data_IF_754445646681
#
_entry.id   IF_754445646681
#
_cell.length_a   1.000
_cell.length_b   1.000
_cell.length_c   1.000
_cell.angle_alpha   90.00
_cell.angle_beta   90.00
_cell.angle_gamma   90.00
#
_symmetry.space_group_name_H-M   'P 1'
#
loop_
_entity.id
_entity.type
_entity.pdbx_description
1 polymer ?
#
# COMPACT_ATOMS: atom_id res chain seq x y z
N UNK A 1 23.03 -9.74 -10.02
CA UNK A 1 21.38 -9.50 -9.96
C UNK A 1 21.18 -7.90 -9.32
N UNK A 2 21.03 -6.90 -9.94
CA UNK A 2 20.69 -5.20 -9.43
C UNK A 2 19.92 -5.41 -8.12
N UNK A 3 20.19 -4.85 -7.06
CA UNK A 3 18.71 -4.73 -5.86
C UNK A 3 18.71 -2.86 -6.37
N UNK A 4 17.40 -3.09 -6.12
CA UNK A 4 16.96 -1.97 -5.70
C UNK A 4 16.18 -1.23 -4.62
N UNK A 5 16.34 0.01 -4.30
CA UNK A 5 16.00 0.66 -2.74
C UNK A 5 14.20 0.10 -2.88
N UNK A 6 13.95 -0.20 -1.94
CA UNK A 6 12.53 -0.17 -1.63
C UNK A 6 11.65 1.19 -1.62
N UNK A 7 11.86 2.59 -1.48
CA UNK A 7 11.25 3.37 -2.09
C UNK A 7 12.79 4.63 -2.15
N UNK A 8 11.96 5.97 -2.78
CA UNK A 8 12.87 6.74 -2.94
C UNK A 8 12.95 7.69 -2.20
N UNK A 9 14.26 8.22 -1.30
CA UNK A 9 14.47 9.19 -0.80
C UNK A 9 13.15 10.57 -1.23
N UNK A 10 12.53 11.40 -0.77
CA UNK A 10 11.78 12.48 -0.65
C UNK A 10 10.82 12.31 -1.44
N UNK A 11 10.28 10.88 -1.80
CA UNK A 11 8.93 10.53 -1.93
C UNK A 11 8.24 9.96 -0.55
N UNK A 12 6.83 9.56 -0.61
CA UNK A 12 5.97 9.17 0.45
C UNK A 12 5.44 7.82 0.52
N UNK A 13 5.36 7.59 1.57
CA UNK A 13 4.60 6.01 1.55
C UNK A 13 3.24 6.22 2.04
N UNK A 14 2.04 5.70 1.88
CA UNK A 14 0.92 5.62 2.34
C UNK A 14 0.83 4.49 3.28
N UNK A 15 0.22 4.00 4.39
CA UNK A 15 0.31 2.77 4.95
C UNK A 15 -1.47 2.67 5.62
N UNK A 16 -1.51 2.13 5.27
CA UNK A 16 -3.23 0.85 6.40
C UNK A 16 -2.78 0.34 6.74
N UNK A 17 -2.67 0.70 7.89
CA UNK A 17 -2.84 -0.21 8.98
C UNK A 17 -4.52 -0.93 9.84
N UNK A 18 -4.61 -2.27 9.56
CA UNK A 18 -6.08 -2.49 10.27
C UNK A 18 -6.23 -3.98 10.59
N UNK A 19 -7.21 -4.33 11.33
CA UNK A 19 -7.57 -5.83 11.65
C UNK A 19 -8.83 -5.53 10.53
N UNK A 20 -8.82 -6.94 10.19
CA UNK A 20 -9.71 -7.81 9.73
C UNK A 20 -10.89 -8.80 10.46
N UNK A 21 -11.72 -8.63 10.29
CA UNK A 21 -12.52 -9.65 11.45
C UNK A 21 -12.51 -10.81 11.12
N UNK A 22 -12.17 -11.50 12.12
CA UNK A 22 -12.04 -12.93 12.35
C UNK A 22 -13.10 -13.61 12.02
N UNK A 23 -11.92 -14.28 10.74
CA UNK A 23 -12.74 -15.46 9.95
C UNK A 23 -13.49 -14.87 8.53
N UNK A 24 -12.76 -14.06 8.30
CA UNK A 24 -13.31 -13.38 7.07
C UNK A 24 -11.68 -12.57 6.59
N UNK A 25 -10.49 -13.30 6.91
CA UNK A 25 -9.55 -12.82 6.34
C UNK A 25 -9.26 -12.83 4.69
N UNK A 26 -9.68 -14.25 4.38
CA UNK A 26 -9.54 -14.81 2.54
C UNK A 26 -11.01 -14.01 1.81
N UNK A 27 -11.84 -13.58 2.21
CA UNK A 27 -12.76 -12.53 1.89
C UNK A 27 -12.24 -11.96 1.87
N UNK A 28 -11.69 -10.88 2.60
CA UNK A 28 -10.90 -9.64 2.31
C UNK A 28 -10.03 -9.31 1.26
N UNK A 29 -9.24 -10.50 1.11
CA UNK A 29 -7.84 -10.65 0.26
C UNK A 29 -8.61 -10.70 -1.23
N UNK A 30 -9.71 -11.58 -0.89
CA UNK A 30 -10.55 -11.47 -2.56
C UNK A 30 -11.01 -10.16 -3.07
N UNK A 31 -11.61 -10.04 -2.07
CA UNK A 31 -12.06 -8.46 -2.58
C UNK A 31 -11.15 -7.31 -2.81
N UNK A 32 -10.20 -7.68 -2.04
CA UNK A 32 -8.82 -6.35 -2.22
C UNK A 32 -8.35 -6.48 -3.60
N UNK A 33 -8.64 -8.13 -4.05
CA UNK A 33 -8.04 -8.65 -5.04
C UNK A 33 -8.48 -8.01 -6.52
N UNK A 34 -9.89 -8.16 -6.46
CA UNK A 34 -10.76 -7.86 -7.04
C UNK A 34 -11.11 -6.08 -7.25
N UNK A 35 -10.68 -5.88 -6.90
CA UNK A 35 -10.30 -4.24 -7.12
C UNK A 35 -9.19 -3.88 -7.50
N UNK A 36 -8.60 -4.46 -6.76
CA UNK A 36 -6.99 -3.97 -7.33
C UNK A 36 -6.68 -4.31 -8.47
N UNK A 37 -7.10 -5.37 -9.18
CA UNK A 37 -6.68 -5.72 -10.79
C UNK A 37 -7.66 -5.05 -11.48
N UNK A 38 -8.81 -4.54 -11.02
CA UNK A 38 -9.67 -3.90 -11.87
C UNK A 38 -9.58 -2.92 -12.84
N UNK A 39 -9.75 -2.94 -13.91
CA UNK A 39 -9.23 -1.29 -14.76
C UNK A 39 -9.99 -0.45 -14.74
N UNK A 40 -10.62 -0.60 -13.68
CA UNK A 40 -10.83 0.93 -12.99
C UNK A 40 -10.24 1.54 -11.79
N UNK A 41 -9.41 1.08 -11.64
CA UNK A 41 -8.66 1.35 -10.64
C UNK A 41 -8.04 2.35 -10.39
N UNK A 42 -8.28 3.67 -9.86
CA UNK A 42 -8.25 5.06 -10.46
C UNK A 42 -6.60 5.44 -9.71
N UNK A 43 -6.10 4.49 -9.19
CA UNK A 43 -4.79 4.78 -7.97
C UNK A 43 -3.19 4.12 -8.98
N UNK A 44 -4.24 3.41 -10.20
CA UNK A 44 -3.05 2.77 -10.71
C UNK A 44 -2.95 3.80 -12.22
N UNK A 45 -3.95 5.00 -12.43
CA UNK A 45 -3.89 5.55 -13.68
C UNK A 45 -3.25 7.36 -12.99
N UNK A 46 -2.64 7.15 -11.99
CA UNK A 46 -2.21 8.53 -11.32
C UNK A 46 -0.37 8.33 -11.85
N UNK A 47 -0.20 9.31 -12.22
CA UNK A 47 1.38 9.38 -12.35
C UNK A 47 2.17 9.89 -11.29
N UNK A 48 1.49 9.85 -10.17
CA UNK A 48 1.84 10.67 -8.64
C UNK A 48 2.20 8.86 -7.70
N UNK A 49 1.34 7.99 -8.29
CA UNK A 49 2.38 6.88 -8.04
C UNK A 49 3.47 6.21 -8.17
N UNK A 50 4.46 6.07 -7.57
CA UNK A 50 5.59 5.75 -7.94
C UNK A 50 5.77 4.23 -7.89
N UNK A 51 4.97 3.55 -7.10
CA UNK A 51 5.05 2.17 -6.57
C UNK A 51 4.06 1.52 -6.48
N UNK A 52 3.44 0.75 -7.33
CA UNK A 52 2.20 0.18 -6.87
C UNK A 52 1.80 -0.62 -5.46
N UNK A 53 0.74 -0.77 -4.85
CA UNK A 53 0.74 -0.86 -3.06
C UNK A 53 0.46 -2.20 -3.30
N UNK A 54 1.33 -3.15 -1.84
CA UNK A 54 0.93 -4.05 -2.10
C UNK A 54 0.12 -4.32 -0.24
N UNK A 55 -0.53 -5.54 -0.37
CA UNK A 55 -1.25 -5.72 0.90
C UNK A 55 -0.51 -6.86 1.55
N UNK A 56 0.19 -6.84 2.79
CA UNK A 56 0.84 -7.83 3.52
C UNK A 56 -0.20 -8.14 4.72
N UNK A 57 0.29 -9.24 5.36
CA UNK A 57 -0.15 -9.85 6.15
C UNK A 57 0.66 -9.77 7.30
N UNK A 58 0.30 -9.53 9.21
CA UNK A 58 1.19 -9.40 10.01
C UNK A 58 1.34 -11.08 10.30
N UNK A 59 2.87 -11.52 10.16
CA UNK A 59 3.52 -12.68 10.23
C UNK A 59 2.97 -12.97 12.25
N UNK A 60 2.56 -12.90 12.61
CA UNK A 60 2.32 -12.95 14.39
C UNK A 60 1.16 -12.88 14.16
N UNK A 61 0.04 -12.06 13.48
CA UNK A 61 -1.33 -11.85 13.77
C UNK A 61 -2.41 -11.91 12.48
N UNK A 62 -2.89 -12.97 12.05
CA UNK A 62 -3.12 -12.85 10.47
C UNK A 62 -4.93 -12.42 10.29
N UNK A 63 -5.13 -11.80 11.09
CA UNK A 63 -6.37 -10.28 11.22
C UNK A 63 -5.47 -9.46 10.79
N UNK A 64 -4.54 -9.06 11.00
CA UNK A 64 -3.58 -7.64 11.12
C UNK A 64 -2.70 -7.38 9.18
N UNK A 65 -3.52 -6.37 9.12
CA UNK A 65 -3.08 -6.21 7.28
C UNK A 65 -2.52 -4.79 7.46
N UNK A 66 -1.24 -5.34 6.62
CA UNK A 66 -0.78 -3.80 6.07
C UNK A 66 -1.16 -2.96 4.77
N UNK A 67 -1.52 -2.25 3.96
CA UNK A 67 -1.37 -1.72 2.51
C UNK A 67 -0.49 -0.71 2.22
N UNK A 68 0.56 -0.79 1.62
CA UNK A 68 1.48 -0.18 1.04
C UNK A 68 1.98 0.02 0.04
N UNK A 69 1.82 2.15 -0.29
CA UNK A 69 2.51 2.03 -1.53
C UNK A 69 3.21 3.15 -1.37
N UNK A 70 4.31 3.56 -2.79
CA UNK A 70 5.06 4.81 -3.02
C UNK A 70 4.39 6.11 -3.75
N UNK A 71 4.55 7.13 -3.40
CA UNK A 71 3.76 8.34 -4.03
C UNK A 71 4.72 9.56 -3.55
N UNK A 72 4.95 9.88 -4.98
CA UNK A 72 5.76 11.06 -5.28
C UNK A 72 4.70 12.25 -4.92
N UNK A 73 3.39 12.09 -4.81
CA UNK A 73 2.25 13.59 -4.17
C UNK A 73 1.18 12.24 -3.10
N UNK A 74 1.53 13.03 -1.75
CA UNK A 74 0.13 12.59 -1.14
C UNK A 74 -0.82 13.44 -1.18
N UNK A 75 -0.92 14.44 -1.70
CA UNK A 75 -1.70 15.27 -1.85
C UNK A 75 -2.85 14.62 -3.42
N UNK A 76 -2.63 14.39 -4.21
CA UNK A 76 -3.00 13.39 -5.07
C UNK A 76 -3.65 12.52 -4.61
N UNK A 77 -2.67 11.28 -3.63
CA UNK A 77 -3.09 10.15 -3.17
C UNK A 77 -4.68 10.31 -2.17
N UNK A 78 -4.55 11.61 -1.44
CA UNK A 78 -5.50 11.96 -0.59
C UNK A 78 -6.81 12.18 -1.74
N UNK A 79 -6.72 12.85 -2.92
CA UNK A 79 -7.59 13.42 -3.54
C UNK A 79 -8.18 11.77 -3.92
N UNK A 80 -7.54 11.36 -4.86
CA UNK A 80 -8.02 10.09 -5.47
C UNK A 80 -9.16 9.08 -4.32
N UNK A 81 -8.33 8.79 -3.00
CA UNK A 81 -9.09 8.42 -1.70
C UNK A 81 -10.48 9.03 -1.82
N UNK A 82 -10.92 9.99 -1.53
CA UNK A 82 -12.03 10.57 -1.04
C UNK A 82 -12.86 10.23 -2.53
N UNK A 83 -12.58 10.34 -3.70
CA UNK A 83 -13.35 9.38 -4.50
C UNK A 83 -13.73 8.26 -4.48
N UNK A 84 -12.73 6.95 -4.10
CA UNK A 84 -13.01 5.69 -3.90
C UNK A 84 -14.11 5.64 -2.56
N UNK A 85 -13.89 6.73 -1.73
CA UNK A 85 -14.42 6.45 -0.47
C UNK A 85 -15.76 6.24 -0.48
N UNK A 86 -16.80 6.77 -1.58
CA UNK A 86 -18.05 6.94 -1.16
C UNK A 86 -18.47 5.01 -2.59
N UNK A 87 -17.55 4.78 -3.16
CA UNK A 87 -17.53 4.12 -4.18
C UNK A 87 -17.42 2.66 -3.49
N UNK A 88 -16.28 2.30 -2.74
CA UNK A 88 -15.46 0.91 -2.58
C UNK A 88 -14.94 0.80 -1.33
N UNK A 89 -14.97 1.92 -0.57
CA UNK A 89 -14.90 2.04 0.70
C UNK A 89 -15.60 0.86 1.77
N UNK A 90 -17.17 1.31 1.83
CA UNK A 90 -18.22 1.10 2.31
C UNK A 90 -17.83 -0.60 2.56
N UNK A 91 -17.48 -1.62 1.06
CA UNK A 91 -17.56 -2.83 1.10
C UNK A 91 -16.29 -3.14 2.27
N UNK A 92 -14.86 -2.74 2.12
CA UNK A 92 -14.02 -3.13 2.87
C UNK A 92 -14.11 -2.59 4.48
N UNK A 93 -14.76 -1.43 4.43
CA UNK A 93 -14.99 -0.89 6.01
C UNK A 93 -16.25 -1.86 6.92
N UNK A 94 -16.58 -2.38 6.10
CA UNK A 94 -17.86 -4.05 6.59
C UNK A 94 -16.97 -5.21 6.87
N UNK A 95 -15.71 -5.40 6.65
CA UNK A 95 -14.95 -6.26 7.16
C UNK A 95 -13.98 -6.02 8.01
N UNK A 96 -13.63 -4.96 8.17
CA UNK A 96 -12.53 -4.19 9.20
C UNK A 96 -12.88 -4.23 10.43
N UNK A 97 -12.06 -4.73 11.48
CA UNK A 97 -12.68 -4.22 12.93
C UNK A 97 -12.52 -2.66 12.99
N UNK A 98 -13.40 -2.34 14.39
CA UNK A 98 -13.64 -0.15 14.06
C UNK A 98 -13.84 0.00 13.07
N UNK A 99 -14.15 -0.06 11.64
CA UNK A 99 -14.69 0.40 10.45
C UNK A 99 -13.76 1.50 10.17
N UNK A 100 -12.78 1.53 10.31
CA UNK A 100 -11.89 2.14 10.03
C UNK A 100 -10.85 2.09 8.99
N UNK A 101 -10.47 2.54 7.56
CA UNK A 101 -10.05 2.55 7.00
C UNK A 101 -9.03 3.77 6.68
N UNK A 102 -8.05 4.29 7.51
CA UNK A 102 -7.74 5.92 7.19
C UNK A 102 -5.83 5.25 6.96
N UNK A 103 -5.41 5.90 5.70
CA UNK A 103 -4.13 5.71 5.81
C UNK A 103 -3.19 6.56 6.66
N UNK A 104 -1.54 6.57 7.11
CA UNK A 104 -1.19 7.04 7.40
C UNK A 104 -0.07 7.42 6.12
N UNK A 105 0.66 8.95 6.15
CA UNK A 105 1.90 8.99 5.14
C UNK A 105 2.73 9.14 6.30
N UNK A 106 3.72 8.92 5.39
CA UNK A 106 4.96 9.26 5.99
C UNK A 106 5.96 9.31 4.80
N UNK A 107 7.22 10.00 5.36
CA UNK A 107 7.85 11.03 4.35
C UNK A 107 9.18 9.87 4.41
N UNK A 108 9.78 9.45 2.76
CA UNK A 108 10.98 8.66 3.36
C UNK A 108 12.08 9.30 3.25
N UNK A 109 12.66 10.02 4.44
CA UNK A 109 13.99 10.51 5.09
C UNK A 109 15.04 10.04 4.62
N UNK A 110 15.57 8.72 4.21
CA UNK A 110 16.33 8.03 3.68
C UNK A 110 16.25 7.21 3.07
N UNK A 111 17.61 6.79 2.02
CA UNK A 111 17.08 4.78 1.22
C UNK A 111 19.08 5.57 0.78
N UNK A 112 18.79 3.90 0.80
CA UNK A 112 20.88 3.35 0.52
C UNK A 112 20.72 3.60 -1.27
N UNK A 113 21.53 4.82 -1.54
CA UNK A 113 21.82 4.92 -3.08
C UNK A 113 21.99 3.43 -3.48
N UNK A 114 21.53 3.66 -4.95
CA UNK A 114 21.61 2.41 -6.13
C UNK A 114 23.29 2.00 -6.06
N UNK A 115 23.92 3.33 -6.29
CA UNK A 115 25.54 2.58 -6.67
C UNK A 115 26.14 1.73 -5.31
N UNK A 116 25.68 1.75 -3.74
CA UNK A 116 25.76 1.67 -2.93
C UNK A 116 25.21 0.13 -2.82
N UNK A 117 23.98 0.21 -3.02
CA UNK A 117 23.26 -1.22 -3.47
C UNK A 117 24.16 -2.57 -4.27
N UNK A 118 24.44 -1.57 -5.24
CA UNK A 118 25.02 -2.67 -6.10
C UNK A 118 26.42 -2.74 -6.00
N UNK A 119 27.51 -1.58 -5.70
CA UNK A 119 28.47 -2.59 -5.21
C UNK A 119 29.19 -3.57 -3.98
N UNK A 120 27.59 -3.43 -2.55
CA UNK A 120 27.38 -4.16 -2.13
C UNK A 120 27.11 -5.61 -2.00
N UNK A 121 26.29 -5.83 -3.86
CA UNK A 121 26.20 -7.26 -3.67
C UNK A 121 27.00 -8.77 -3.52
N UNK A 122 26.72 -9.29 -3.22
CA UNK A 122 27.34 -10.51 -2.75
C UNK A 122 27.68 -11.30 -4.19
N UNK A 123 29.05 -11.65 -3.95
CA UNK A 123 29.70 -12.42 -5.13
C UNK A 123 29.05 -14.12 -5.09
N UNK A 124 28.80 -14.23 -6.27
CA UNK A 124 27.75 -15.12 -6.27
C UNK A 124 28.58 -16.74 -7.02
#
# INVERSE_FOLDING_TARGET
MAQEPLATKGNFLHIYDFIVEKGREDEFIKLFEEFDYSDGNPMHKSSAQVKDGVLCRDTENPQRFFLIAEWADIVEHARIRKILAEEIKPAFVGLIEGRKFVPKYVEVVSSTPEEILNAAQPAE
#
